data_IF_550866812905
#
_entry.id   IF_550866812905
#
_cell.length_a   1.000
_cell.length_b   1.000
_cell.length_c   1.000
_cell.angle_alpha   90.00
_cell.angle_beta   90.00
_cell.angle_gamma   90.00
#
_symmetry.space_group_name_H-M   'P 1'
#
loop_
_entity.id
_entity.type
_entity.pdbx_description
1 polymer ?
#
# COMPACT_ATOMS: atom_id res chain seq x y z
N UNK A 1 11.05 38.55 -27.86
CA UNK A 1 10.00 39.26 -26.86
C UNK A 1 9.17 38.28 -25.93
N UNK A 2 8.58 36.69 -26.24
CA UNK A 2 8.04 36.01 -25.74
C UNK A 2 8.54 35.06 -24.68
N UNK A 3 9.93 34.83 -24.91
CA UNK A 3 10.51 34.03 -24.49
C UNK A 3 10.91 34.50 -23.26
N UNK A 4 11.10 36.42 -23.20
CA UNK A 4 11.62 36.77 -21.58
C UNK A 4 10.67 36.96 -20.17
N UNK A 5 9.36 36.22 -21.06
CA UNK A 5 8.26 36.90 -19.82
C UNK A 5 8.01 35.39 -19.14
N UNK A 6 8.19 34.78 -19.91
CA UNK A 6 8.48 33.15 -19.43
C UNK A 6 9.59 32.58 -18.30
N UNK A 7 10.64 33.50 -18.54
CA UNK A 7 11.77 33.08 -17.63
C UNK A 7 11.93 34.27 -16.60
N UNK A 8 11.19 35.41 -16.55
CA UNK A 8 10.77 36.40 -15.04
C UNK A 8 9.19 35.47 -14.72
N UNK A 9 8.42 35.14 -15.21
CA UNK A 9 7.78 34.27 -14.62
C UNK A 9 8.40 32.77 -13.66
N UNK A 10 9.39 31.93 -13.41
CA UNK A 10 9.59 31.19 -13.71
C UNK A 10 10.71 31.91 -12.57
N UNK A 11 11.71 32.61 -12.47
CA UNK A 11 12.43 33.27 -11.34
C UNK A 11 11.33 34.27 -10.19
N UNK A 12 10.69 34.41 -10.54
CA UNK A 12 9.61 35.21 -9.45
C UNK A 12 8.88 34.33 -8.84
N UNK A 13 8.72 32.81 -9.37
CA UNK A 13 8.16 31.78 -8.33
C UNK A 13 9.20 31.09 -7.75
N UNK A 14 10.75 31.09 -8.40
CA UNK A 14 11.80 30.83 -7.50
C UNK A 14 12.20 31.73 -6.52
N UNK A 15 12.10 32.65 -6.24
CA UNK A 15 12.09 34.08 -5.29
C UNK A 15 11.16 33.80 -4.39
N UNK A 16 9.65 33.33 -4.74
CA UNK A 16 9.04 33.54 -3.24
C UNK A 16 9.29 32.17 -2.55
N UNK A 17 9.70 31.14 -3.36
CA UNK A 17 9.93 29.82 -2.61
C UNK A 17 11.27 29.48 -1.83
N UNK A 18 12.30 30.50 -2.66
CA UNK A 18 13.69 30.62 -1.45
C UNK A 18 13.08 31.66 -0.70
N UNK A 19 12.22 32.89 -0.50
CA UNK A 19 11.85 33.81 0.01
C UNK A 19 10.62 32.55 2.11
N UNK A 20 10.33 32.05 1.24
CA UNK A 20 9.16 30.86 1.86
C UNK A 20 10.15 30.00 3.27
N UNK A 21 11.00 29.28 1.85
CA UNK A 21 11.78 28.60 2.52
C UNK A 21 12.64 28.90 3.64
N UNK A 22 13.35 30.08 3.15
CA UNK A 22 14.08 31.23 4.29
C UNK A 22 13.61 31.10 5.70
N UNK A 23 12.16 32.13 5.73
CA UNK A 23 11.35 31.88 6.63
C UNK A 23 10.92 30.19 7.58
N UNK A 24 10.80 29.63 6.87
CA UNK A 24 10.42 28.18 7.74
C UNK A 24 11.58 27.31 8.16
N UNK A 25 12.65 27.34 7.64
CA UNK A 25 13.98 26.84 8.41
C UNK A 25 14.34 27.73 9.20
N UNK A 26 14.34 29.06 9.32
CA UNK A 26 14.55 29.96 10.44
C UNK A 26 13.82 29.46 11.67
N UNK A 27 12.88 29.47 11.40
CA UNK A 27 11.19 29.15 12.37
C UNK A 27 11.39 27.54 13.11
N UNK A 28 12.07 26.49 13.09
CA UNK A 28 12.22 25.58 13.15
C UNK A 28 13.44 24.74 13.98
N UNK A 29 14.38 25.90 13.81
CA UNK A 29 15.58 25.82 14.68
C UNK A 29 14.86 26.61 16.06
N UNK A 30 15.33 25.84 17.51
CA UNK A 30 15.10 26.99 18.61
C UNK A 30 13.52 27.07 19.29
N UNK A 31 13.28 25.88 20.45
CA UNK A 31 11.87 25.95 21.30
C UNK A 31 12.23 26.13 22.61
N UNK A 32 13.73 26.22 23.60
CA UNK A 32 13.66 26.10 24.69
C UNK A 32 14.55 27.17 25.60
N UNK A 33 15.87 27.57 24.83
CA UNK A 33 17.07 28.71 25.21
C UNK A 33 16.41 29.62 24.96
N UNK A 34 15.69 30.45 24.47
CA UNK A 34 15.23 31.43 24.02
C UNK A 34 14.51 32.80 25.01
N UNK A 35 14.10 32.31 26.18
CA UNK A 35 13.80 33.05 27.11
C UNK A 35 14.60 33.77 27.93
N UNK A 36 16.53 33.33 28.21
CA UNK A 36 17.23 34.13 28.13
C UNK A 36 18.15 35.51 27.38
N UNK A 37 17.54 34.96 26.24
CA UNK A 37 18.58 35.37 24.59
C UNK A 37 17.84 36.78 24.52
N UNK A 38 16.19 36.33 24.64
CA UNK A 38 15.41 37.69 23.94
C UNK A 38 16.01 39.03 24.78
N UNK A 39 16.02 38.93 26.15
CA UNK A 39 16.32 40.35 26.60
C UNK A 39 17.83 41.05 26.33
N UNK A 40 18.89 40.08 25.77
CA UNK A 40 20.45 40.54 25.19
C UNK A 40 20.04 40.72 23.89
N UNK A 41 19.28 40.10 23.23
CA UNK A 41 19.00 40.15 21.83
C UNK A 41 18.34 41.60 21.28
N UNK A 42 17.62 42.22 22.29
CA UNK A 42 16.80 43.53 21.95
C UNK A 42 17.51 44.35 21.98
N UNK A 43 19.16 44.61 22.29
CA UNK A 43 19.97 45.61 22.32
C UNK A 43 21.00 45.18 21.10
N UNK A 44 21.10 44.04 20.34
CA UNK A 44 21.90 43.58 19.21
C UNK A 44 20.95 43.86 18.17
N UNK A 45 20.47 44.98 17.27
CA UNK A 45 19.88 44.68 16.19
C UNK A 45 21.40 44.77 15.09
N UNK A 46 21.56 43.18 14.86
CA UNK A 46 22.20 43.14 13.58
C UNK A 46 21.84 41.44 13.83
N UNK A 47 21.48 41.37 12.64
CA UNK A 47 20.69 39.79 11.40
C UNK A 47 22.29 39.54 12.07
N UNK A 48 22.30 38.29 12.28
CA UNK A 48 23.69 37.58 11.98
C UNK A 48 24.21 37.56 10.45
N UNK A 49 25.30 37.80 10.31
CA UNK A 49 25.88 37.73 8.93
C UNK A 49 26.67 36.74 8.76
N UNK A 50 25.85 35.30 8.43
CA UNK A 50 26.57 34.20 7.84
C UNK A 50 27.22 34.75 6.46
N UNK A 51 28.55 34.37 6.88
CA UNK A 51 29.90 34.81 5.76
C UNK A 51 29.46 33.27 4.91
N UNK A 52 28.86 32.60 4.65
CA UNK A 52 28.64 31.40 3.70
C UNK A 52 26.80 31.12 3.08
N UNK A 53 26.77 31.57 1.83
CA UNK A 53 25.57 31.20 1.56
C UNK A 53 25.18 29.46 1.10
N UNK A 54 24.06 29.13 1.07
CA UNK A 54 23.84 27.96 0.93
C UNK A 54 24.67 27.02 -0.45
N UNK A 55 24.85 27.92 -1.28
CA UNK A 55 25.67 27.20 -2.02
C UNK A 55 27.16 27.15 -1.77
N UNK A 56 27.62 27.87 -0.65
CA UNK A 56 28.86 27.64 -0.05
C UNK A 56 29.14 26.04 0.87
N UNK A 57 27.89 25.87 1.36
CA UNK A 57 27.23 24.58 1.71
C UNK A 57 28.41 23.36 1.61
N UNK A 58 28.82 22.55 2.54
CA UNK A 58 29.53 21.26 1.90
C UNK A 58 28.24 20.54 1.69
N UNK A 59 28.36 19.07 0.74
CA UNK A 59 27.72 18.24 0.74
C UNK A 59 26.71 17.16 1.73
N UNK A 60 27.54 17.40 2.78
CA UNK A 60 27.19 16.69 4.25
C UNK A 60 26.43 17.30 4.85
N UNK A 61 26.49 18.81 5.24
CA UNK A 61 25.39 19.64 5.89
C UNK A 61 24.06 19.87 4.96
N UNK A 62 24.33 19.68 3.72
CA UNK A 62 23.07 20.34 3.30
C UNK A 62 22.29 18.65 3.09
N UNK A 63 22.88 17.66 2.79
CA UNK A 63 21.89 16.56 2.99
C UNK A 63 21.08 16.47 4.58
N UNK A 64 21.93 16.66 5.72
CA UNK A 64 21.41 16.66 6.70
C UNK A 64 20.40 17.95 7.06
N UNK A 65 20.38 18.72 6.39
CA UNK A 65 18.76 19.90 6.70
C UNK A 65 18.15 18.99 5.60
N UNK A 66 18.28 18.48 4.29
CA UNK A 66 17.31 18.23 3.67
C UNK A 66 16.55 17.01 4.34
N UNK A 67 17.54 16.18 4.98
CA UNK A 67 16.54 14.88 6.10
C UNK A 67 15.72 15.39 7.18
N UNK A 68 16.29 16.74 7.55
CA UNK A 68 14.88 17.51 8.13
C UNK A 68 13.50 17.97 7.48
N UNK A 69 13.70 18.43 6.50
CA UNK A 69 12.97 19.07 5.41
C UNK A 69 11.40 18.10 5.33
N UNK A 70 10.60 18.83 5.27
CA UNK A 70 9.17 18.35 4.47
C UNK A 70 9.01 17.21 3.25
N UNK A 71 8.48 16.72 2.81
CA UNK A 71 8.12 16.34 1.55
C UNK A 71 7.97 17.15 0.23
N UNK A 72 7.03 18.73 0.58
CA UNK A 72 6.81 19.42 -0.12
C UNK A 72 7.81 20.11 -0.29
N UNK A 73 8.86 20.92 0.53
CA UNK A 73 10.03 21.39 0.81
C UNK A 73 10.96 21.04 -0.03
N UNK A 74 11.44 19.50 0.09
CA UNK A 74 12.25 18.49 -0.74
C UNK A 74 12.16 18.57 -2.24
N UNK A 75 10.25 18.46 -2.26
CA UNK A 75 10.02 18.88 -4.23
C UNK A 75 10.51 20.19 -4.30
N UNK A 76 10.17 21.33 -3.73
CA UNK A 76 10.52 22.18 -3.90
C UNK A 76 12.18 22.90 -4.36
N UNK A 77 12.88 22.16 -3.48
CA UNK A 77 14.52 22.16 -3.22
C UNK A 77 14.70 21.62 -4.84
N UNK A 78 13.85 20.61 -4.80
CA UNK A 78 14.48 19.75 -6.23
C UNK A 78 14.50 20.35 -7.27
N UNK A 79 13.71 21.71 -7.67
CA UNK A 79 13.12 22.16 -8.50
C UNK A 79 14.30 23.41 -8.95
N UNK A 80 15.14 23.62 -7.65
CA UNK A 80 15.90 24.78 -7.85
C UNK A 80 17.35 24.83 -8.67
N UNK A 81 18.22 24.10 -8.60
CA UNK A 81 19.36 23.44 -9.13
C UNK A 81 19.56 21.80 -9.52
N UNK A 82 20.44 21.64 -10.66
CA UNK A 82 20.68 20.39 -10.82
C UNK A 82 21.78 19.11 -9.32
N UNK A 83 22.71 20.02 -8.54
CA UNK A 83 23.18 19.45 -7.39
C UNK A 83 22.30 19.42 -6.18
N UNK A 84 21.30 20.33 -5.86
CA UNK A 84 20.43 20.06 -5.19
C UNK A 84 19.68 19.31 -5.34
N UNK A 85 19.00 18.83 -6.68
CA UNK A 85 17.72 18.05 -7.03
C UNK A 85 18.55 16.36 -6.57
N UNK A 86 20.34 16.17 -7.48
CA UNK A 86 20.97 15.03 -6.85
C UNK A 86 21.04 14.58 -5.64
N UNK A 87 21.07 15.92 -5.13
CA UNK A 87 21.15 15.81 -2.90
C UNK A 87 19.77 15.62 -2.75
N UNK A 88 18.69 15.64 -2.89
CA UNK A 88 17.51 15.50 -2.59
C UNK A 88 17.04 13.86 -2.98
N UNK A 89 16.92 13.71 -4.19
CA UNK A 89 17.39 12.47 -4.81
C UNK A 89 18.20 10.81 -4.38
N UNK A 90 18.93 11.52 -3.73
CA UNK A 90 19.60 10.57 -3.01
C UNK A 90 19.28 10.48 -1.17
N UNK A 91 18.80 10.89 -0.67
CA UNK A 91 17.70 10.64 0.40
C UNK A 91 16.68 10.36 0.33
N UNK A 92 16.56 9.14 1.42
CA UNK A 92 15.45 8.00 1.17
C UNK A 92 14.33 9.23 2.10
N UNK A 93 12.87 8.77 1.97
CA UNK A 93 11.62 8.86 2.68
C UNK A 93 10.76 7.29 3.15
N UNK A 94 10.75 7.64 4.52
CA UNK A 94 9.92 6.41 5.23
C UNK A 94 8.61 7.31 5.14
N UNK A 95 7.19 6.31 4.52
CA UNK A 95 6.15 6.93 4.36
C UNK A 95 5.47 5.28 4.85
N UNK A 96 4.45 5.76 5.73
CA UNK A 96 3.67 5.10 6.30
C UNK A 96 2.31 4.58 5.23
N UNK A 97 2.12 5.46 4.70
CA UNK A 97 1.08 4.98 3.74
C UNK A 97 1.47 5.42 2.38
N UNK A 98 1.26 5.05 1.16
CA UNK A 98 1.17 5.76 -0.07
C UNK A 98 0.34 5.46 -1.14
N UNK A 99 -1.05 6.25 -1.34
CA UNK A 99 -1.92 5.84 -2.10
C UNK A 99 -1.80 6.52 -3.52
N UNK A 100 -1.99 5.90 -4.89
CA UNK A 100 -1.82 6.22 -5.89
C UNK A 100 -3.46 6.11 -6.54
N UNK A 101 -4.21 7.21 -6.72
CA UNK A 101 -5.79 7.19 -6.84
C UNK A 101 -5.32 7.81 -8.38
N UNK A 102 -6.90 7.16 -9.05
CA UNK A 102 -7.56 7.96 -10.59
C UNK A 102 -8.78 7.97 -10.49
N UNK A 103 -9.24 9.04 -10.46
CA UNK A 103 -10.92 9.13 -11.24
C UNK A 103 -10.81 9.47 -12.37
N UNK A 104 -11.81 9.82 -13.16
CA UNK A 104 -11.98 10.03 -14.73
C UNK A 104 -10.96 11.62 -14.98
N UNK A 105 -11.09 12.10 -14.20
CA UNK A 105 -10.52 13.51 -14.63
C UNK A 105 -9.16 13.55 -13.85
N UNK A 106 -8.51 13.44 -13.06
CA UNK A 106 -7.43 13.21 -12.53
C UNK A 106 -6.49 12.20 -11.57
N UNK A 107 -5.14 12.34 -11.36
CA UNK A 107 -4.52 11.30 -11.19
C UNK A 107 -4.06 12.44 -9.27
N UNK A 108 -3.97 11.39 -8.79
CA UNK A 108 -4.77 11.76 -6.92
C UNK A 108 -3.07 11.05 -6.30
N UNK A 109 -2.53 11.53 -5.96
CA UNK A 109 -1.10 10.99 -4.93
C UNK A 109 -1.29 11.64 -2.93
N UNK A 110 -1.95 10.76 -2.46
CA UNK A 110 -1.57 10.79 -0.91
C UNK A 110 -0.47 10.04 -0.49
N UNK A 111 0.16 10.67 0.80
CA UNK A 111 1.50 10.17 1.01
C UNK A 111 0.80 11.01 2.46
N UNK A 112 0.94 9.87 3.58
CA UNK A 112 0.90 9.82 4.86
C UNK A 112 2.37 9.57 5.57
N UNK A 113 3.38 10.65 5.86
CA UNK A 113 4.65 10.76 6.86
C UNK A 113 4.59 10.46 8.29
N UNK A 114 5.09 9.88 8.67
CA UNK A 114 4.99 10.11 10.27
C UNK A 114 3.73 9.92 10.70
N UNK A 115 2.52 9.61 10.56
CA UNK A 115 1.00 9.49 11.07
C UNK A 115 0.63 11.07 11.07
N UNK A 116 1.10 11.95 10.49
CA UNK A 116 0.73 13.12 10.74
C UNK A 116 1.12 14.24 9.71
N UNK A 117 1.38 14.32 8.56
CA UNK A 117 2.00 14.75 7.65
C UNK A 117 1.27 14.25 6.47
N UNK A 118 0.00 14.55 5.53
CA UNK A 118 0.08 14.38 4.60
C UNK A 118 -0.01 15.20 3.41
N UNK A 119 0.77 14.89 2.24
CA UNK A 119 1.18 15.19 1.10
C UNK A 119 0.07 15.04 0.27
N UNK A 120 -0.92 15.90 -0.64
CA UNK A 120 -2.09 15.74 -1.13
C UNK A 120 -1.46 16.04 -2.75
N UNK A 121 -1.31 15.61 -3.70
CA UNK A 121 -1.24 16.31 -5.15
C UNK A 121 -1.72 15.64 -5.95
N UNK A 122 -2.53 16.77 -6.81
CA UNK A 122 -3.75 15.74 -8.18
C UNK A 122 -3.19 16.51 -8.70
N UNK A 123 -3.15 15.37 -10.35
CA UNK A 123 -2.72 16.17 -11.36
C UNK A 123 -3.87 15.88 -12.52
N UNK A 124 -4.34 16.91 -13.40
CA UNK A 124 -5.16 16.55 -14.88
C UNK A 124 -4.38 16.16 -15.53
N UNK A 125 -2.58 15.83 -15.94
CA UNK A 125 -1.85 15.77 -16.86
C UNK A 125 -1.11 14.37 -15.98
N UNK A 126 -1.38 14.10 -16.99
CA UNK A 126 -0.44 12.27 -17.03
C UNK A 126 1.11 12.12 -16.68
N UNK A 127 1.83 13.61 -17.50
CA UNK A 127 3.18 13.47 -17.76
C UNK A 127 3.35 14.05 -15.97
N UNK A 128 2.43 15.07 -15.96
CA UNK A 128 3.53 15.47 -14.29
C UNK A 128 2.98 14.37 -13.34
N UNK A 129 1.91 13.66 -13.24
CA UNK A 129 1.20 12.43 -12.57
C UNK A 129 2.71 11.09 -12.50
N UNK A 130 3.46 11.32 -13.45
CA UNK A 130 4.75 10.12 -13.74
C UNK A 130 5.43 10.62 -13.37
N UNK A 131 5.74 12.26 -13.49
CA UNK A 131 7.17 12.61 -13.16
C UNK A 131 7.43 12.40 -11.71
N UNK A 132 6.16 13.14 -10.75
CA UNK A 132 6.02 12.68 -9.35
C UNK A 132 5.94 10.95 -8.99
N UNK A 133 5.13 10.35 -9.77
CA UNK A 133 5.48 8.83 -9.44
C UNK A 133 6.83 7.99 -9.34
N UNK A 134 7.65 8.86 -10.55
CA UNK A 134 9.08 8.04 -10.59
C UNK A 134 9.85 8.93 -10.17
N UNK A 135 9.52 9.89 -9.56
CA UNK A 135 10.30 10.57 -7.98
C UNK A 135 9.80 9.79 -6.63
N UNK A 136 8.54 9.74 -6.38
CA UNK A 136 8.25 8.94 -5.25
C UNK A 136 8.42 7.36 -5.29
N UNK A 137 8.56 6.79 -6.75
CA UNK A 137 9.10 5.24 -6.81
C UNK A 137 10.62 5.67 -6.16
N UNK A 138 11.33 6.25 -6.64
CA UNK A 138 12.95 6.63 -6.13
C UNK A 138 13.49 6.46 -5.06
N UNK A 139 12.39 7.36 -4.42
CA UNK A 139 12.97 8.13 -3.05
C UNK A 139 12.31 7.26 -1.89
N UNK A 140 11.24 7.25 -1.98
CA UNK A 140 9.76 6.73 -0.82
C UNK A 140 10.72 5.12 -0.47
N UNK A 141 10.04 4.16 0.52
CA UNK A 141 10.05 3.38 1.33
C UNK A 141 9.09 3.16 2.30
N UNK A 142 8.27 2.59 1.52
CA UNK A 142 6.46 2.27 2.09
C UNK A 142 6.67 1.05 3.10
N UNK A 143 5.78 1.80 3.99
CA UNK A 143 5.06 0.72 4.74
C UNK A 143 4.24 0.21 4.17
N UNK A 144 2.73 0.83 3.92
CA UNK A 144 2.01 0.50 2.81
C UNK A 144 1.57 1.15 1.64
N UNK A 145 1.67 0.54 0.43
CA UNK A 145 1.64 1.16 -0.67
C UNK A 145 0.02 0.66 -1.39
N UNK A 146 -0.29 1.33 -1.83
CA UNK A 146 -2.16 1.21 -2.35
C UNK A 146 -2.29 1.34 -3.61
N UNK A 147 -3.25 1.29 -4.63
CA UNK A 147 -3.09 1.59 -5.68
C UNK A 147 -4.38 1.52 -5.89
N UNK A 148 -5.16 2.41 -6.38
CA UNK A 148 -7.03 2.52 -6.92
C UNK A 148 -6.68 2.97 -8.24
N UNK A 149 -7.06 2.45 -9.43
CA UNK A 149 -6.54 2.05 -10.86
C UNK A 149 -7.84 2.05 -11.35
N UNK A 150 -8.55 3.54 -12.14
CA UNK A 150 -9.24 3.20 -12.79
C UNK A 150 -9.37 3.22 -14.38
N UNK A 151 -10.64 2.66 -14.94
CA UNK A 151 -10.28 2.06 -16.73
C UNK A 151 -9.49 2.95 -17.65
N UNK A 152 -9.81 4.18 -17.62
CA UNK A 152 -9.09 4.96 -18.67
C UNK A 152 -7.81 5.05 -18.92
N UNK A 153 -7.06 4.81 -17.97
CA UNK A 153 -5.23 5.51 -18.26
C UNK A 153 -4.48 4.34 -18.09
N UNK A 154 -5.23 2.33 -17.54
CA UNK A 154 -4.34 1.66 -17.45
C UNK A 154 -3.46 1.32 -18.47
N UNK A 155 -4.49 1.69 -19.66
CA UNK A 155 -3.44 1.41 -20.74
C UNK A 155 -1.91 2.26 -20.49
N UNK A 156 -2.03 3.81 -20.57
CA UNK A 156 -0.71 5.01 -20.27
C UNK A 156 0.03 4.21 -19.30
N UNK A 157 -0.56 3.99 -18.04
CA UNK A 157 0.26 3.46 -16.60
C UNK A 157 0.89 2.25 -16.95
N UNK A 158 0.16 1.53 -17.97
CA UNK A 158 1.05 -0.28 -18.28
C UNK A 158 2.12 -0.02 -18.93
N UNK A 159 2.23 1.23 -19.94
CA UNK A 159 3.36 1.14 -20.95
C UNK A 159 4.40 1.81 -20.60
N UNK A 160 4.15 2.33 -19.81
CA UNK A 160 5.59 3.31 -18.86
C UNK A 160 5.80 2.42 -17.84
N UNK A 161 4.98 1.50 -17.25
CA UNK A 161 6.21 0.28 -16.24
C UNK A 161 6.51 -0.52 -16.84
N UNK A 162 6.36 -0.64 -18.18
CA UNK A 162 6.98 -1.59 -18.95
C UNK A 162 8.56 -0.86 -19.34
N UNK A 163 8.50 0.41 -19.54
CA UNK A 163 9.91 1.05 -20.11
C UNK A 163 10.81 1.48 -19.13
N UNK A 164 10.44 1.64 -18.18
CA UNK A 164 11.37 2.06 -16.45
C UNK A 164 11.94 1.00 -15.42
N UNK A 165 13.35 1.07 -15.10
CA UNK A 165 13.87 0.31 -14.56
C UNK A 165 13.67 0.09 -13.16
N UNK A 166 12.88 1.61 -12.60
CA UNK A 166 12.88 1.94 -11.19
C UNK A 166 11.97 0.87 -10.20
N UNK A 167 12.12 0.18 -9.35
CA UNK A 167 11.76 -0.80 -8.64
C UNK A 167 11.05 0.08 -7.66
N UNK A 168 9.56 -0.13 -6.49
CA UNK A 168 9.37 0.32 -5.45
C UNK A 168 9.84 -0.88 -4.41
N UNK A 169 9.85 0.18 -3.44
CA UNK A 169 9.86 -0.77 -2.13
C UNK A 169 8.65 -0.40 -1.02
N UNK A 170 8.69 -1.79 -0.74
CA UNK A 170 7.35 -1.99 0.44
C UNK A 170 6.91 -3.03 1.35
N UNK A 171 6.43 -2.55 1.97
CA UNK A 171 6.18 -4.25 2.83
C UNK A 171 4.81 -4.83 2.43
N UNK A 172 3.96 -4.01 2.31
CA UNK A 172 2.68 -3.82 2.14
C UNK A 172 2.28 -3.35 0.89
N UNK A 173 1.15 -4.62 -0.09
CA UNK A 173 0.96 -3.90 -1.28
C UNK A 173 -0.54 -4.22 -1.15
N UNK A 174 -1.42 -3.02 -1.71
CA UNK A 174 -3.05 -3.35 -1.40
C UNK A 174 -3.55 -2.62 -3.14
N UNK A 175 -4.31 -3.38 -3.72
CA UNK A 175 -5.21 -3.02 -5.17
C UNK A 175 -6.69 -2.88 -4.54
N UNK A 176 -7.14 -1.73 -4.93
CA UNK A 176 -8.16 -1.41 -4.60
C UNK A 176 -8.65 -1.33 -6.11
N UNK A 177 -9.60 -2.13 -7.06
CA UNK A 177 -9.95 -1.86 -8.22
C UNK A 177 -8.96 -2.15 -9.39
N UNK A 178 -9.08 -2.23 -10.82
CA UNK A 178 -8.15 -2.10 -12.07
C UNK A 178 -7.81 -3.11 -12.85
N UNK A 179 -7.66 -2.92 -14.00
CA UNK A 179 -7.54 -4.41 -14.97
C UNK A 179 -6.12 -4.97 -14.24
N UNK A 180 -6.57 -6.00 -14.82
CA UNK A 180 -5.44 -7.82 -14.56
C UNK A 180 -3.92 -7.24 -14.26
N UNK A 181 -3.82 -6.45 -16.56
CA UNK A 181 -2.67 -6.33 -16.90
C UNK A 181 -1.58 -5.31 -15.84
N UNK A 182 -2.42 -4.06 -15.15
CA UNK A 182 -1.91 -3.09 -14.32
C UNK A 182 -1.50 -3.60 -13.30
N UNK A 183 -2.23 -4.39 -12.62
CA UNK A 183 -1.66 -5.39 -11.18
C UNK A 183 -0.78 -5.98 -11.37
N UNK A 184 -0.34 -6.39 -12.14
CA UNK A 184 0.98 -7.74 -13.20
C UNK A 184 2.23 -6.89 -13.30
N UNK A 185 1.79 -5.44 -13.98
CA UNK A 185 2.95 -4.77 -14.67
C UNK A 185 3.28 -4.11 -12.80
N UNK A 186 2.36 -3.49 -12.24
CA UNK A 186 3.18 -2.68 -10.97
C UNK A 186 3.66 -4.16 -9.52
N UNK A 187 3.20 -5.47 -9.79
CA UNK A 187 3.82 -6.50 -8.99
C UNK A 187 5.44 -6.69 -9.40
N UNK A 188 5.68 -6.47 -10.80
CA UNK A 188 6.80 -6.74 -11.62
C UNK A 188 7.67 -5.33 -11.18
N UNK A 189 6.91 -4.52 -11.02
CA UNK A 189 7.98 -3.30 -10.62
C UNK A 189 8.09 -3.17 -9.02
N UNK A 190 7.80 -4.20 -7.98
CA UNK A 190 8.13 -4.11 -6.96
C UNK A 190 9.19 -4.66 -6.50
N UNK A 191 9.90 -4.31 -5.56
CA UNK A 191 11.36 -5.10 -5.02
C UNK A 191 11.09 -6.09 -4.24
N UNK A 192 11.99 -7.34 -4.25
CA UNK A 192 11.73 -8.18 -2.55
C UNK A 192 11.67 -7.91 -1.61
N UNK A 193 11.06 -8.70 -1.15
CA UNK A 193 10.66 -8.24 0.75
C UNK A 193 9.49 -7.58 1.13
N UNK A 194 8.03 -7.98 0.22
CA UNK A 194 7.21 -7.88 0.82
C UNK A 194 6.94 -8.67 0.93
N UNK A 195 5.86 -8.40 2.64
CA UNK A 195 5.23 -9.05 3.40
C UNK A 195 3.71 -9.38 3.15
N UNK A 196 2.81 -8.49 2.52
CA UNK A 196 1.62 -8.18 2.45
C UNK A 196 1.04 -8.39 1.43
N UNK A 197 0.31 -9.29 0.53
CA UNK A 197 -0.42 -9.03 -1.05
C UNK A 197 -1.76 -8.40 -0.67
N UNK A 198 -2.77 -7.32 -0.77
CA UNK A 198 -4.29 -7.58 -0.91
C UNK A 198 -4.86 -7.05 -2.24
N UNK A 199 -5.54 -7.73 -2.65
CA UNK A 199 -6.06 -7.74 -3.82
C UNK A 199 -8.00 -7.64 -3.50
N UNK A 200 -8.03 -6.57 -3.41
CA UNK A 200 -9.80 -5.56 -3.42
C UNK A 200 -10.12 -5.73 -4.84
N UNK A 201 -10.19 -6.69 -5.88
CA UNK A 201 -10.39 -6.68 -7.00
C UNK A 201 -11.26 -7.66 -7.79
N UNK A 202 -12.83 -7.30 -7.74
CA UNK A 202 -13.64 -8.25 -8.31
C UNK A 202 -13.07 -8.35 -10.21
N UNK A 203 -13.56 -9.34 -10.45
CA UNK A 203 -13.35 -10.30 -11.61
C UNK A 203 -11.86 -10.98 -11.91
N UNK A 204 -11.14 -11.30 -11.09
CA UNK A 204 -10.00 -12.13 -10.79
C UNK A 204 -10.16 -13.35 -11.31
N UNK A 205 -10.18 -13.89 -12.57
CA UNK A 205 -10.16 -15.42 -13.44
C UNK A 205 -8.89 -16.01 -12.61
N UNK A 206 -9.52 -17.64 -13.27
CA UNK A 206 -8.11 -19.16 -13.08
C UNK A 206 -6.56 -18.44 -13.78
N UNK A 207 -7.24 -17.76 -14.83
CA UNK A 207 -5.79 -18.02 -15.86
C UNK A 207 -4.97 -16.94 -15.23
N UNK A 208 -5.94 -15.25 -15.21
CA UNK A 208 -5.02 -14.10 -14.23
C UNK A 208 -4.49 -14.75 -12.79
N UNK A 209 -5.34 -15.05 -12.08
CA UNK A 209 -4.66 -15.90 -11.22
C UNK A 209 -3.01 -16.33 -10.98
N UNK A 210 -3.20 -17.40 -12.07
CA UNK A 210 -2.09 -18.33 -12.71
C UNK A 210 -1.08 -17.60 -13.26
N UNK A 211 -1.26 -16.41 -13.94
CA UNK A 211 -0.67 -15.02 -14.37
C UNK A 211 0.38 -14.37 -13.07
N UNK A 212 -0.65 -13.91 -12.14
CA UNK A 212 0.20 -13.52 -10.44
C UNK A 212 0.95 -14.46 -9.95
N UNK A 213 1.01 -15.57 -9.84
CA UNK A 213 1.53 -16.78 -9.02
C UNK A 213 3.16 -17.37 -9.30
N UNK A 214 2.72 -16.60 -10.94
CA UNK A 214 4.25 -16.90 -11.54
C UNK A 214 5.00 -16.00 -11.61
N UNK A 215 4.71 -14.92 -11.07
CA UNK A 215 5.78 -13.83 -10.34
C UNK A 215 7.05 -14.14 -9.06
N UNK A 216 8.17 -14.56 -9.54
CA UNK A 216 8.38 -15.06 -8.94
C UNK A 216 8.85 -14.28 -6.72
N UNK A 217 8.92 -13.22 -7.46
CA UNK A 217 8.47 -12.54 -5.51
C UNK A 217 7.43 -12.42 -5.19
N UNK A 218 6.41 -12.66 -5.76
CA UNK A 218 4.41 -12.94 -5.52
C UNK A 218 4.99 -14.33 -4.67
N UNK A 219 5.42 -15.48 -5.17
CA UNK A 219 5.72 -17.06 -4.81
C UNK A 219 6.31 -16.81 -3.07
N UNK A 220 7.18 -16.04 -2.45
CA UNK A 220 7.69 -15.58 -1.63
C UNK A 220 7.30 -14.95 -0.78
N UNK A 221 5.88 -14.28 -0.67
CA UNK A 221 5.10 -13.80 0.23
C UNK A 221 4.78 -14.38 0.93
N UNK A 222 4.64 -13.92 2.54
CA UNK A 222 3.89 -14.70 3.35
C UNK A 222 2.52 -14.37 3.80
N UNK A 223 1.62 -13.33 2.71
CA UNK A 223 0.40 -12.71 3.56
C UNK A 223 0.28 -12.75 2.06
N UNK A 224 -1.47 -13.34 1.53
CA UNK A 224 -1.97 -12.90 0.81
C UNK A 224 -3.86 -12.66 1.27
N UNK A 225 -4.12 -11.84 0.38
CA UNK A 225 -5.79 -11.71 0.23
C UNK A 225 -6.25 -11.58 -0.99
N UNK A 226 -6.85 -12.20 -1.46
CA UNK A 226 -8.45 -12.29 -2.72
C UNK A 226 -9.45 -11.70 -2.18
N UNK A 227 -10.05 -10.49 -2.56
CA UNK A 227 -11.67 -10.49 -2.45
C UNK A 227 -12.67 -10.29 -3.86
N UNK A 228 -13.56 -11.24 -3.43
CA UNK A 228 -14.30 -11.25 -4.94
C UNK A 228 -13.83 -12.41 -5.92
N UNK A 229 -13.01 -13.64 -5.53
CA UNK A 229 -12.66 -14.36 -6.53
C UNK A 229 -13.89 -14.86 -7.22
N UNK A 230 -13.61 -14.93 -8.59
CA UNK A 230 -15.05 -15.11 -9.05
C UNK A 230 -14.92 -17.30 -9.55
N UNK A 231 -13.36 -17.33 -9.33
CA UNK A 231 -13.62 -19.53 -9.71
C UNK A 231 -13.29 -19.66 -8.85
N UNK A 232 -13.87 -21.39 -8.62
CA UNK A 232 -13.45 -22.24 -7.28
C UNK A 232 -12.14 -22.90 -7.05
N UNK A 233 -11.10 -22.73 -8.23
CA UNK A 233 -9.55 -23.23 -7.96
C UNK A 233 -8.13 -21.89 -7.63
N UNK A 234 -8.63 -21.02 -6.71
CA UNK A 234 -7.86 -20.26 -5.95
C UNK A 234 -7.00 -20.97 -5.04
N UNK A 235 -8.24 -22.24 -4.04
CA UNK A 235 -7.22 -22.53 -2.90
C UNK A 235 -6.45 -24.17 -3.31
N UNK A 236 -6.67 -24.57 -4.66
CA UNK A 236 -5.99 -25.63 -4.96
C UNK A 236 -4.50 -25.27 -5.59
N UNK A 237 -4.63 -24.38 -6.37
CA UNK A 237 -3.94 -23.46 -7.03
C UNK A 237 -2.48 -22.97 -6.29
N UNK A 238 -2.68 -22.32 -5.10
CA UNK A 238 -2.35 -21.18 -4.01
C UNK A 238 -1.68 -22.48 -3.26
N UNK A 239 -1.97 -23.51 -2.34
CA UNK A 239 -1.50 -24.91 -2.03
C UNK A 239 -0.57 -25.91 -2.89
N UNK A 240 -0.99 -25.59 -4.16
CA UNK A 240 -0.10 -26.41 -5.28
C UNK A 240 1.09 -25.68 -4.92
N UNK A 241 1.06 -24.17 -5.67
CA UNK A 241 2.54 -23.31 -5.27
C UNK A 241 3.57 -23.66 -4.48
N UNK A 242 2.65 -23.32 -3.49
CA UNK A 242 3.40 -23.58 -1.94
C UNK A 242 3.73 -24.87 -1.56
N UNK A 243 3.49 -26.15 -1.78
CA UNK A 243 3.47 -27.27 -1.85
C UNK A 243 5.22 -27.76 -2.88
N UNK A 244 5.13 -26.64 -4.48
CA UNK A 244 6.35 -27.16 -5.19
C UNK A 244 6.91 -25.79 -4.65
N UNK A 245 7.06 -24.71 -4.10
CA UNK A 245 8.08 -23.90 -3.59
C UNK A 245 8.45 -24.01 -2.28
N UNK A 246 8.01 -24.93 -1.35
CA UNK A 246 8.26 -24.89 -0.03
C UNK A 246 8.16 -23.64 0.84
N UNK A 247 6.68 -23.62 1.15
CA UNK A 247 5.98 -21.96 1.50
C UNK A 247 6.72 -21.63 3.01
N UNK A 248 7.37 -20.66 3.39
CA UNK A 248 7.27 -20.66 4.59
C UNK A 248 6.63 -21.05 6.11
N UNK A 249 6.94 -21.57 7.24
CA UNK A 249 5.95 -21.38 8.12
C UNK A 249 5.01 -20.43 8.20
N UNK A 250 3.70 -20.34 8.40
CA UNK A 250 3.11 -19.17 9.15
C UNK A 250 2.68 -18.63 7.74
N UNK A 251 3.01 -18.60 6.29
CA UNK A 251 2.53 -18.17 5.56
C UNK A 251 0.51 -18.28 5.10
N UNK A 252 0.15 -17.30 4.67
CA UNK A 252 -1.47 -17.38 4.89
C UNK A 252 -1.88 -16.47 3.78
N UNK A 253 -3.01 -17.77 3.27
CA UNK A 253 -3.94 -17.01 2.44
C UNK A 253 -5.29 -16.89 2.18
N UNK A 254 -5.81 -15.70 1.96
CA UNK A 254 -7.36 -15.95 2.20
C UNK A 254 -8.27 -15.50 1.20
N UNK A 255 -9.13 -16.01 1.08
CA UNK A 255 -9.98 -15.62 -0.12
C UNK A 255 -11.52 -15.38 0.23
N UNK A 256 -12.00 -14.77 -0.27
CA UNK A 256 -13.50 -14.64 -0.16
C UNK A 256 -14.25 -14.92 -1.80
N UNK A 257 -15.08 -15.26 -2.05
CA UNK A 257 -15.82 -16.12 -2.68
C UNK A 257 -17.30 -16.19 -2.91
N UNK A 258 -17.89 -16.06 -4.19
CA UNK A 258 -19.39 -16.00 -4.49
C UNK A 258 -19.74 -17.38 -4.53
N UNK A 259 -19.33 -18.43 -5.51
CA UNK A 259 -19.65 -19.12 -6.08
C UNK A 259 -18.86 -20.18 -5.11
N UNK A 260 -19.91 -21.19 -5.33
CA UNK A 260 -20.13 -22.63 -4.85
C UNK A 260 -18.64 -23.79 -5.58
N UNK A 261 -18.31 -24.61 -4.64
CA UNK A 261 -17.45 -25.15 -4.87
C UNK A 261 -15.82 -25.14 -4.98
N UNK A 262 -15.67 -24.26 -4.54
CA UNK A 262 -14.12 -24.17 -4.21
C UNK A 262 -13.49 -25.13 -3.01
N UNK A 263 -14.54 -25.68 -1.83
CA UNK A 263 -14.00 -26.37 -0.75
C UNK A 263 -13.76 -27.82 -1.70
N UNK A 264 -14.76 -28.18 -2.40
CA UNK A 264 -15.19 -29.85 -2.72
C UNK A 264 -13.65 -29.47 -4.04
N UNK A 265 -13.46 -28.96 -4.88
CA UNK A 265 -12.52 -28.46 -5.97
C UNK A 265 -10.90 -28.99 -5.17
N UNK A 266 -11.21 -27.99 -4.20
CA UNK A 266 -9.29 -28.57 -3.03
C UNK A 266 -9.41 -29.63 -3.23
N UNK A 267 -10.53 -30.18 -2.38
CA UNK A 267 -10.35 -31.66 -2.16
C UNK A 267 -10.35 -32.76 -3.43
N UNK A 268 -10.66 -32.73 -4.45
CA UNK A 268 -10.52 -33.19 -5.27
C UNK A 268 -9.42 -33.23 -5.90
N UNK A 269 -8.64 -32.17 -6.29
CA UNK A 269 -7.09 -31.85 -6.64
C UNK A 269 -5.99 -32.39 -6.04
N UNK A 270 -6.22 -32.40 -4.19
CA UNK A 270 -5.35 -33.25 -3.48
C UNK A 270 -5.71 -34.25 -2.43
N UNK A 271 -6.77 -35.06 -3.36
CA UNK A 271 -7.06 -35.68 -2.33
C UNK A 271 -5.75 -37.19 -1.84
N UNK A 272 -4.86 -37.22 -2.66
CA UNK A 272 -3.71 -38.13 -1.97
C UNK A 272 -2.72 -37.31 -1.22
N UNK A 273 -2.84 -36.16 -0.65
CA UNK A 273 -2.47 -35.69 0.47
C UNK A 273 -2.92 -35.25 1.33
N UNK A 274 -4.38 -35.53 1.60
CA UNK A 274 -5.23 -35.55 2.83
C UNK A 274 -5.00 -36.19 4.16
N UNK A 275 -4.51 -35.59 4.95
CA UNK A 275 -3.73 -36.19 6.24
C UNK A 275 -5.72 -36.33 7.15
N UNK A 276 -6.18 -35.42 7.19
CA UNK A 276 -7.29 -35.35 8.21
C UNK A 276 -8.20 -34.28 7.06
N UNK A 277 -9.67 -34.38 7.55
CA UNK A 277 -10.69 -33.45 7.07
C UNK A 277 -12.13 -33.74 8.35
N UNK A 278 -12.80 -32.37 7.90
CA UNK A 278 -14.29 -32.73 8.54
C UNK A 278 -14.46 -31.37 7.37
N UNK A 279 -15.77 -30.68 7.97
CA UNK A 279 -16.40 -30.05 7.12
C UNK A 279 -16.02 -28.55 7.04
N UNK A 280 -15.56 -28.24 8.37
CA UNK A 280 -14.96 -26.90 8.41
C UNK A 280 -13.48 -26.92 8.08
N UNK A 281 -12.44 -27.84 7.85
CA UNK A 281 -11.06 -27.92 7.97
C UNK A 281 -10.67 -28.82 7.66
N UNK A 282 -9.35 -29.19 6.11
CA UNK A 282 -8.77 -30.00 6.08
C UNK A 282 -7.82 -29.63 6.29
N UNK A 283 -6.71 -30.63 6.31
CA UNK A 283 -5.08 -31.07 6.21
C UNK A 283 -4.55 -32.04 5.76
N UNK A 284 -3.43 -31.18 5.01
CA UNK A 284 -2.61 -32.22 3.98
C UNK A 284 -1.33 -31.83 4.08
N UNK A 285 -0.67 -32.88 3.72
CA UNK A 285 0.85 -32.87 3.54
C UNK A 285 1.46 -32.19 2.47
N UNK A 286 2.60 -31.51 2.45
CA UNK A 286 3.33 -31.12 1.22
C UNK A 286 4.58 -32.07 1.26
N UNK A 287 5.53 -31.24 0.25
CA UNK A 287 6.52 -31.91 0.48
C UNK A 287 7.99 -31.94 1.33
N UNK A 288 7.69 -30.59 1.89
CA UNK A 288 8.71 -30.93 3.36
C UNK A 288 7.71 -31.92 4.58
N UNK A 289 8.24 -32.76 4.82
CA UNK A 289 8.00 -33.51 6.16
C UNK A 289 7.79 -32.46 7.72
N UNK A 290 8.08 -31.56 7.53
CA UNK A 290 8.02 -30.66 9.21
C UNK A 290 6.69 -29.41 8.60
N UNK A 291 6.05 -29.60 7.82
CA UNK A 291 5.31 -28.75 7.54
C UNK A 291 3.90 -29.35 6.67
N UNK A 292 2.61 -29.03 6.98
CA UNK A 292 1.19 -29.34 6.46
C UNK A 292 0.52 -27.71 6.43
N UNK A 293 -0.08 -28.24 5.33
CA UNK A 293 -1.35 -26.95 4.78
C UNK A 293 -2.43 -27.48 5.73
N UNK A 294 -2.64 -26.47 6.41
CA UNK A 294 -4.34 -26.75 6.67
C UNK A 294 -5.44 -24.97 6.28
N UNK A 295 -6.37 -25.68 5.68
CA UNK A 295 -7.26 -25.23 4.87
C UNK A 295 -8.81 -24.96 6.28
N UNK A 296 -9.00 -23.69 5.66
CA UNK A 296 -10.23 -23.76 7.31
C UNK A 296 -11.40 -22.66 6.48
N UNK A 297 -12.38 -23.49 6.80
CA UNK A 297 -13.44 -22.47 5.96
C UNK A 297 -14.08 -21.53 7.35
N UNK A 298 -14.85 -20.79 6.75
CA UNK A 298 -15.39 -19.50 7.38
C UNK A 298 -16.72 -19.99 7.58
N UNK A 299 -17.26 -20.48 8.76
CA UNK A 299 -18.39 -20.99 8.65
C UNK A 299 -18.85 -20.14 10.02
N UNK A 300 -19.20 -19.06 9.76
CA UNK A 300 -20.33 -18.38 10.60
C UNK A 300 -21.55 -18.43 10.81
N UNK A 301 -22.02 -18.27 11.93
CA UNK A 301 -23.84 -17.90 12.10
C UNK A 301 -24.13 -17.70 11.36
N UNK A 302 -23.83 -16.46 10.56
CA UNK A 302 -23.88 -15.09 9.63
C UNK A 302 -24.12 -15.85 8.53
N UNK A 303 -23.91 -17.13 7.90
CA UNK A 303 -23.91 -17.29 6.81
C UNK A 303 -25.15 -18.57 6.48
N UNK A 304 -26.60 -18.21 7.12
CA UNK A 304 -28.08 -18.26 6.71
C UNK A 304 -28.55 -17.87 5.29
N UNK A 305 -28.33 -16.36 5.35
CA UNK A 305 -28.56 -15.78 4.14
C UNK A 305 -27.69 -16.30 2.74
N UNK A 306 -28.53 -16.33 1.27
CA UNK A 306 -27.90 -16.80 0.31
C UNK A 306 -27.34 -15.92 -0.32
N UNK A 307 -26.98 -14.80 -0.02
CA UNK A 307 -26.15 -13.89 -0.62
C UNK A 307 -24.95 -13.21 -0.19
N UNK A 308 -23.98 -14.22 0.98
CA UNK A 308 -22.95 -13.48 1.38
C UNK A 308 -21.70 -14.96 0.60
N UNK A 309 -20.49 -14.16 0.54
CA UNK A 309 -19.12 -14.72 0.30
C UNK A 309 -19.40 -15.73 1.33
N UNK A 310 -18.64 -16.74 0.63
CA UNK A 310 -17.62 -18.06 1.21
C UNK A 310 -16.63 -17.68 2.07
N UNK A 311 -16.32 -17.78 3.10
CA UNK A 311 -14.63 -17.09 3.36
C UNK A 311 -13.33 -18.61 3.64
N UNK A 312 -12.35 -18.38 3.50
CA UNK A 312 -11.60 -19.59 3.20
C UNK A 312 -10.21 -18.66 3.89
N UNK A 313 -9.17 -19.79 4.67
CA UNK A 313 -7.86 -19.69 4.79
C UNK A 313 -7.19 -20.76 4.80
N UNK A 314 -5.82 -20.66 4.20
CA UNK A 314 -5.00 -21.48 3.98
C UNK A 314 -3.77 -21.03 4.79
N UNK A 315 -3.25 -21.92 5.79
CA UNK A 315 -1.92 -21.77 6.59
C UNK A 315 -0.72 -22.87 6.30
N UNK A 316 0.20 -22.43 6.16
CA UNK A 316 1.18 -23.08 6.38
C UNK A 316 1.90 -23.39 7.88
N UNK A 317 1.31 -24.89 8.33
CA UNK A 317 1.46 -25.26 10.04
C UNK A 317 2.86 -25.72 10.33
N UNK A 318 3.14 -26.00 11.20
CA UNK A 318 3.78 -27.02 11.61
C UNK A 318 3.58 -28.60 11.40
N UNK A 319 3.82 -29.86 11.06
CA UNK A 319 3.79 -31.20 10.90
C UNK A 319 3.36 -31.66 12.22
N UNK A 320 3.89 -30.74 13.66
CA UNK A 320 3.64 -31.36 14.97
C UNK A 320 2.12 -30.55 15.66
N UNK A 321 2.11 -29.34 14.88
CA UNK A 321 0.81 -28.91 15.16
C UNK A 321 -0.25 -29.41 15.78
N UNK A 322 -0.76 -29.56 16.98
CA UNK A 322 -2.29 -30.76 17.28
C UNK A 322 -3.40 -29.61 16.96
N UNK A 323 -4.50 -30.57 16.36
CA UNK A 323 -5.61 -29.59 16.37
C UNK A 323 -6.45 -29.07 17.27
N UNK A 324 -6.06 -29.20 18.71
CA UNK A 324 -6.26 -28.16 19.62
C UNK A 324 -5.69 -27.06 19.83
N UNK A 325 -4.40 -26.66 19.05
CA UNK A 325 -3.89 -25.45 18.89
C UNK A 325 -4.28 -24.58 17.51
N UNK A 326 -5.44 -25.13 17.15
CA UNK A 326 -6.52 -24.60 15.42
C UNK A 326 -6.80 -23.18 16.20
N UNK A 327 -6.76 -22.14 15.73
CA UNK A 327 -7.60 -20.94 15.58
C UNK A 327 -8.91 -21.31 15.14
N UNK A 328 -10.00 -20.95 16.55
CA UNK A 328 -11.26 -21.58 16.29
C UNK A 328 -11.91 -19.86 15.74
N UNK A 329 -11.49 -19.19 16.18
CA UNK A 329 -12.24 -17.90 15.90
C UNK A 329 -12.36 -17.24 14.56
N UNK A 330 -13.09 -17.48 13.53
CA UNK A 330 -13.04 -17.37 11.97
C UNK A 330 -14.08 -15.76 12.24
N UNK A 331 -14.08 -15.45 13.17
CA UNK A 331 -14.92 -14.10 13.07
C UNK A 331 -13.88 -13.28 13.07
N UNK A 332 -12.50 -13.07 13.80
CA UNK A 332 -11.43 -12.14 13.50
C UNK A 332 -10.89 -12.13 12.50
N UNK A 333 -10.24 -12.72 11.66
CA UNK A 333 -9.45 -12.91 10.11
C UNK A 333 -10.47 -13.04 9.21
N UNK A 334 -12.37 -12.74 9.21
CA UNK A 334 -12.79 -12.30 7.93
C UNK A 334 -12.97 -11.44 9.06
N UNK A 335 -13.38 -10.69 9.85
CA UNK A 335 -13.37 -9.09 9.77
C UNK A 335 -12.07 -8.29 9.16
N UNK A 336 -10.66 -8.67 9.41
CA UNK A 336 -9.44 -8.41 8.56
C UNK A 336 -9.43 -8.20 7.30
N UNK A 337 -10.59 -9.62 6.75
CA UNK A 337 -10.87 -9.29 5.10
C UNK A 337 -11.75 -8.44 5.10
N UNK A 338 -12.94 -8.36 4.84
CA UNK A 338 -14.61 -7.84 5.28
C UNK A 338 -15.09 -7.08 6.45
N UNK A 339 -14.17 -6.33 6.95
CA UNK A 339 -14.63 -5.39 7.86
C UNK A 339 -16.58 -5.10 7.93
N UNK A 340 -17.18 -5.43 7.27
CA UNK A 340 -18.49 -4.89 6.69
C UNK A 340 -19.25 -6.18 8.01
N UNK A 341 -18.56 -7.08 7.45
CA UNK A 341 -19.35 -8.53 8.34
C UNK A 341 -19.60 -8.36 9.72
N UNK A 342 -18.52 -7.33 10.26
CA UNK A 342 -18.56 -7.42 11.72
C UNK A 342 -19.83 -6.30 12.35
N UNK A 343 -20.49 -5.32 11.67
CA UNK A 343 -21.09 -3.97 11.85
C UNK A 343 -22.71 -4.69 12.38
N UNK A 344 -23.40 -6.18 12.09
CA UNK A 344 -24.23 -6.28 12.49
C UNK A 344 -24.76 -6.82 13.59
N UNK A 345 -23.61 -7.49 14.23
CA UNK A 345 -23.63 -8.09 15.31
C UNK A 345 -23.92 -7.45 16.70
N UNK A 346 -23.82 -6.10 16.55
CA UNK A 346 -24.38 -5.27 18.49
C UNK A 346 -25.25 -4.19 17.73
N UNK A 347 -25.79 -3.75 16.69
CA UNK A 347 -27.18 -2.69 16.76
C UNK A 347 -28.26 -3.73 17.09
N UNK A 348 -27.96 -4.30 18.17
CA UNK A 348 -29.57 -4.39 19.06
C UNK A 348 -30.02 -3.05 19.60
N UNK A 349 -30.23 -2.24 18.71
CA UNK A 349 -30.89 -0.55 19.34
C UNK A 349 -32.50 -0.51 18.51
N UNK A 350 -33.08 -1.16 19.03
CA UNK A 350 -34.93 -0.53 19.15
C UNK A 350 -35.44 -0.15 17.71
N UNK A 351 -36.13 -0.30 17.41
CA UNK A 351 -36.68 0.29 16.65
C UNK A 351 -38.18 1.08 17.29
N UNK A 352 -37.53 2.28 16.92
CA UNK A 352 -38.28 3.68 17.28
C UNK A 352 -39.34 3.59 16.15
N UNK A 353 -40.18 2.94 15.97
CA UNK A 353 -41.43 3.44 15.40
C UNK A 353 -42.18 4.65 15.72
N UNK A 354 -41.41 5.61 14.50
CA UNK A 354 -41.80 6.64 14.07
C UNK A 354 -42.86 6.57 12.99
N UNK A 355 -43.84 6.85 14.50
CA UNK A 355 -45.51 6.95 13.39
C UNK A 355 -45.85 8.34 13.08
N UNK A 356 -45.79 8.23 11.94
CA UNK A 356 -46.22 10.15 11.17
C UNK A 356 -47.61 9.75 10.69
N UNK A 357 -48.38 10.59 12.04
CA UNK A 357 -49.52 10.91 12.13
C UNK A 357 -49.76 12.13 11.58
N UNK A 358 -50.91 12.41 10.27
CA UNK A 358 -51.08 13.40 9.50
C UNK A 358 -52.57 13.32 10.19
N UNK A 359 -52.11 14.97 10.33
CA UNK A 359 -53.41 15.74 11.07
C UNK A 359 -54.20 16.28 9.34
N UNK A 360 -55.37 16.09 9.82
CA UNK A 360 -56.14 16.68 8.81
C UNK A 360 -56.85 18.08 9.51
#
# INVERSE_FOLDING_TARGET
>A
MRNDVANRRRSFRALKILGILHITVVRTLMSSDLKNLTEKTAKLSIDPIYETNWCDMPAEIKLECIGKMKFNERLSLRCTAKAERSLVDSQKVEIDEGRFGEDNEQSTFVLLIDNKRYFVKDSKYMNDAFELLNYIKKVGDFKTLYFSLGFAVLFAVYERFHTDDGLFTAKEIEFSNGIFNTVVAVLRKIKNGVESIKLRYGGLDSDQLAGILAIPHVQNVSYWHIHDYEGTDSLHKVAQMWIDKNAKLGSTFQVSNYDDGSFAEFLEHLDDRILSKNEQRVRIRTNNADCHILLERGLNEISEIVDFPQYFRLKVISAEMKESEYDNDCKEWICIMDPEVSSDSDNSSEQSDDVHEYDD
#
